data_IF_878149196993
#
_entry.id   IF_878149196993
#
_cell.length_a   1.000
_cell.length_b   1.000
_cell.length_c   1.000
_cell.angle_alpha   90.00
_cell.angle_beta   90.00
_cell.angle_gamma   90.00
#
_symmetry.space_group_name_H-M   'P 1'
#
loop_
_entity.id
_entity.type
_entity.pdbx_description
1 polymer ?
#
# COMPACT_ATOMS: atom_id res chain seq x y z
N UNK A 1 20.00 15.28 -10.98
CA UNK A 1 19.20 13.96 -11.77
C UNK A 1 18.42 13.27 -10.80
N UNK A 2 17.04 13.22 -10.78
CA UNK A 2 16.41 12.27 -9.88
C UNK A 2 16.34 10.75 -9.95
N UNK A 3 16.23 9.84 -8.86
CA UNK A 3 15.96 8.85 -9.44
C UNK A 3 14.49 7.98 -9.65
N UNK A 4 14.73 7.58 -10.65
CA UNK A 4 12.85 7.21 -11.37
C UNK A 4 12.57 6.36 -10.71
N UNK A 5 11.37 6.18 -10.25
CA UNK A 5 10.41 5.35 -9.29
C UNK A 5 9.75 4.33 -9.82
N UNK A 6 9.74 4.33 -11.01
CA UNK A 6 9.18 3.58 -11.86
C UNK A 6 10.52 2.64 -13.35
N UNK A 7 11.09 1.80 -13.17
CA UNK A 7 11.59 0.43 -13.68
C UNK A 7 11.53 1.17 -15.05
N UNK A 8 12.75 1.02 -15.94
CA UNK A 8 12.22 1.33 -17.71
C UNK A 8 11.56 -0.08 -18.34
N UNK A 9 11.97 -1.30 -17.28
CA UNK A 9 11.24 -2.53 -17.46
C UNK A 9 9.88 -2.69 -17.45
N UNK A 10 9.25 -3.16 -18.54
CA UNK A 10 7.57 -3.27 -18.51
C UNK A 10 7.06 -3.66 -17.36
N UNK A 11 7.60 -5.14 -17.04
CA UNK A 11 7.18 -5.72 -16.54
C UNK A 11 7.20 -5.50 -15.10
N UNK A 12 8.54 -5.24 -14.67
CA UNK A 12 8.75 -4.58 -13.39
C UNK A 12 8.28 -3.39 -13.45
N UNK A 13 8.07 -2.27 -13.98
CA UNK A 13 6.85 -1.14 -14.06
C UNK A 13 5.07 -1.68 -13.70
N UNK A 14 4.68 -2.55 -14.06
CA UNK A 14 3.47 -2.94 -14.01
C UNK A 14 3.55 -3.75 -12.73
N UNK A 15 4.68 -4.68 -12.21
CA UNK A 15 4.51 -4.99 -10.66
C UNK A 15 4.77 -4.15 -9.61
N UNK A 16 5.21 -2.68 -9.77
CA UNK A 16 5.31 -1.50 -9.08
C UNK A 16 4.07 -0.53 -8.65
N UNK A 17 3.11 -0.79 -10.05
CA UNK A 17 2.00 0.03 -10.14
C UNK A 17 1.37 -1.08 -9.52
N UNK A 18 1.23 -2.42 -9.45
CA UNK A 18 0.54 -3.17 -8.90
C UNK A 18 0.31 -3.05 -7.21
N UNK A 19 1.60 -3.29 -6.73
CA UNK A 19 1.74 -2.50 -5.31
C UNK A 19 1.63 -1.29 -4.44
N UNK A 20 2.15 -0.41 -5.67
CA UNK A 20 1.54 1.11 -4.96
C UNK A 20 -0.18 0.97 -5.09
N UNK A 21 -0.90 0.48 -6.10
CA UNK A 21 -2.24 0.65 -6.37
C UNK A 21 -3.30 -0.51 -4.86
N UNK A 22 -2.04 -1.50 -4.29
CA UNK A 22 -3.10 -2.41 -3.16
C UNK A 22 -2.78 -1.66 -2.41
N UNK A 23 -2.17 -0.27 -2.19
CA UNK A 23 -2.30 0.66 -0.89
C UNK A 23 -2.88 1.86 -1.20
N UNK A 24 -2.54 2.62 -2.68
CA UNK A 24 -3.11 3.86 -3.11
C UNK A 24 -4.34 3.57 -3.17
N UNK A 25 -4.93 2.49 -3.87
CA UNK A 25 -6.75 2.10 -4.35
C UNK A 25 -6.93 1.40 -3.35
N UNK A 26 -6.68 0.62 -3.04
CA UNK A 26 -7.26 -1.36 -1.90
C UNK A 26 -7.14 -1.02 -0.48
N UNK A 27 -6.53 0.43 0.36
CA UNK A 27 -6.10 0.20 1.41
C UNK A 27 -6.67 2.05 1.80
N UNK A 28 -6.03 2.98 1.73
CA UNK A 28 -6.02 4.39 2.01
C UNK A 28 -7.40 4.73 1.58
N UNK A 29 -7.99 4.68 0.42
CA UNK A 29 -9.63 5.51 0.61
C UNK A 29 -10.12 4.93 1.10
N UNK A 30 -10.58 3.54 2.15
CA UNK A 30 -11.47 2.89 3.00
C UNK A 30 -11.29 3.45 4.30
N UNK A 31 -9.96 3.54 4.43
CA UNK A 31 -9.46 4.14 5.88
C UNK A 31 -9.44 5.53 6.06
N UNK A 32 -10.05 6.46 4.89
CA UNK A 32 -9.50 8.09 4.82
C UNK A 32 -10.40 8.28 5.58
N UNK A 33 -10.25 9.14 6.66
CA UNK A 33 -11.11 10.11 7.50
C UNK A 33 -12.50 10.55 7.07
N UNK A 34 -12.16 10.86 5.81
CA UNK A 34 -13.75 11.43 4.69
C UNK A 34 -15.19 10.57 4.84
N UNK A 35 -14.11 9.16 4.23
CA UNK A 35 -15.09 8.47 4.27
C UNK A 35 -15.49 7.72 5.45
N UNK A 36 -14.36 7.37 6.55
CA UNK A 36 -14.91 7.19 8.15
C UNK A 36 -15.80 7.68 8.67
N UNK A 37 -15.77 9.34 8.04
CA UNK A 37 -16.80 10.11 9.31
C UNK A 37 -18.30 9.72 8.55
N UNK A 38 -18.31 9.59 7.37
CA UNK A 38 -20.01 8.45 7.24
C UNK A 38 -20.23 7.58 7.37
N UNK A 39 -19.22 6.37 8.09
CA UNK A 39 -19.46 5.21 9.00
C UNK A 39 -21.12 5.68 9.53
N UNK A 40 -21.85 4.41 9.99
CA UNK A 40 -22.83 4.67 10.92
C UNK A 40 -22.18 4.26 12.19
N UNK A 41 -22.98 5.12 12.96
CA UNK A 41 -21.98 5.19 14.75
C UNK A 41 -22.09 3.93 15.63
N UNK A 42 -22.29 2.94 15.01
CA UNK A 42 -22.59 1.84 15.36
C UNK A 42 -21.27 0.99 14.90
N UNK A 43 -20.59 1.45 13.83
CA UNK A 43 -19.76 0.56 13.25
C UNK A 43 -18.45 1.60 14.23
N UNK A 44 -17.40 0.85 14.51
CA UNK A 44 -15.94 1.40 15.26
C UNK A 44 -14.94 1.53 13.91
N UNK A 45 -14.76 2.93 13.76
CA UNK A 45 -13.65 3.49 12.88
C UNK A 45 -12.24 2.51 12.82
N UNK A 46 -12.12 2.35 14.47
CA UNK A 46 -10.51 1.69 14.03
C UNK A 46 -11.01 0.31 13.97
N UNK A 47 -12.11 -0.09 14.26
CA UNK A 47 -12.07 -1.99 13.78
C UNK A 47 -12.22 -1.78 11.91
N UNK A 48 -12.48 -0.66 11.42
CA UNK A 48 -13.15 -0.95 10.31
C UNK A 48 -11.87 -0.61 9.42
N UNK A 49 -10.98 0.67 9.88
CA UNK A 49 -9.82 0.45 9.04
C UNK A 49 -8.82 -0.42 9.46
N UNK A 50 -8.51 -1.11 10.72
CA UNK A 50 -8.14 -2.47 10.89
C UNK A 50 -7.84 -3.59 9.53
N UNK A 51 -9.77 -3.48 9.73
CA UNK A 51 -10.04 -4.95 8.67
C UNK A 51 -9.69 -4.42 7.33
N UNK A 52 -9.76 -3.35 6.67
CA UNK A 52 -9.02 -3.12 5.53
C UNK A 52 -7.84 -2.75 4.77
N UNK A 53 -6.65 -2.30 6.53
CA UNK A 53 -5.64 -2.52 6.14
C UNK A 53 -4.84 -4.27 6.08
N UNK A 54 -5.42 -4.73 7.20
CA UNK A 54 -5.19 -6.04 7.53
C UNK A 54 -5.38 -7.16 5.96
N UNK A 55 -6.24 -7.08 5.59
CA UNK A 55 -7.04 -7.62 4.17
C UNK A 55 -6.01 -7.39 2.95
N UNK A 56 -6.09 -5.52 2.90
CA UNK A 56 -4.89 -5.22 2.18
C UNK A 56 -3.20 -5.53 2.07
N UNK A 57 -2.88 -5.42 3.46
CA UNK A 57 -1.11 -6.06 3.48
C UNK A 57 -1.21 -7.49 3.51
N UNK A 58 -2.39 -8.42 3.75
CA UNK A 58 -2.18 -9.86 3.26
C UNK A 58 -1.91 -9.56 2.12
N UNK A 59 -2.75 -9.06 1.31
CA UNK A 59 -2.31 -9.24 -0.21
C UNK A 59 -0.91 -8.69 -1.13
N UNK A 60 -0.72 -7.77 -0.20
CA UNK A 60 0.11 -6.86 -0.41
C UNK A 60 1.63 -7.72 -0.42
N UNK A 61 1.56 -8.44 1.07
CA UNK A 61 2.66 -9.51 1.35
C UNK A 61 2.90 -10.65 0.18
N UNK A 62 2.04 -11.24 -0.38
CA UNK A 62 1.95 -12.23 -0.63
C UNK A 62 2.48 -11.89 -2.51
N UNK A 63 2.30 -10.78 -2.49
CA UNK A 63 3.45 -10.44 -3.85
C UNK A 63 4.39 -9.95 -3.74
N UNK A 64 4.79 -9.04 -3.06
CA UNK A 64 5.85 -9.35 -1.92
C UNK A 64 7.09 -10.31 -1.66
N UNK A 65 7.00 -11.08 -1.60
CA UNK A 65 7.51 -12.52 -1.46
C UNK A 65 8.06 -12.87 -2.80
N UNK A 66 7.44 -12.48 -3.94
CA UNK A 66 7.98 -13.06 -5.65
C UNK A 66 8.68 -12.28 -5.96
N UNK A 67 9.06 -10.69 -5.36
CA UNK A 67 9.45 -9.80 -6.41
C UNK A 67 10.60 -8.91 -5.03
N UNK A 68 10.37 -8.72 -4.39
CA UNK A 68 11.35 -7.78 -3.04
C UNK A 68 12.36 -8.11 -3.40
N UNK A 69 13.31 -7.18 -3.26
CA UNK A 69 15.11 -7.77 -2.39
C UNK A 69 15.25 -6.87 -1.27
N UNK A 70 16.07 -6.04 -1.47
CA UNK A 70 16.72 -4.64 0.02
C UNK A 70 14.96 -3.87 0.21
N UNK A 71 14.70 -3.93 -1.17
CA UNK A 71 12.93 -2.86 -1.53
C UNK A 71 12.07 -3.49 -2.15
N UNK A 72 10.99 -2.72 -1.59
CA UNK A 72 9.35 -3.76 -2.76
C UNK A 72 9.46 -4.46 -3.86
N UNK A 73 10.50 -4.03 -4.69
CA UNK A 73 10.63 -4.30 -5.91
C UNK A 73 12.14 -4.31 -6.29
N UNK A 74 12.79 -5.67 -5.93
CA UNK A 74 14.34 -5.83 -5.71
C UNK A 74 15.31 -4.91 -5.48
N UNK A 75 16.00 -4.52 -5.45
CA UNK A 75 17.40 -3.80 -4.91
C UNK A 75 17.36 -2.57 -5.32
N UNK A 76 16.49 -1.50 -5.93
CA UNK A 76 16.35 0.06 -5.98
C UNK A 76 14.88 0.43 -6.20
N UNK A 77 14.70 1.45 -5.12
CA UNK A 77 13.62 2.41 -4.08
C UNK A 77 12.70 2.61 -5.37
N UNK A 78 11.40 2.48 -4.89
CA UNK A 78 10.74 2.60 -6.19
C UNK A 78 9.07 3.25 -5.51
N UNK A 79 7.88 3.41 -6.62
CA UNK A 79 6.57 3.85 -6.09
C UNK A 79 6.55 3.40 -5.29
N UNK A 80 6.74 1.91 -4.95
CA UNK A 80 5.70 1.07 -3.71
C UNK A 80 5.95 1.17 -2.69
N UNK A 81 7.48 1.44 -2.73
CA UNK A 81 8.34 1.78 -1.44
C UNK A 81 7.65 3.21 -0.42
N UNK A 82 7.31 4.60 -1.35
CA UNK A 82 7.06 5.01 -1.30
C UNK A 82 5.29 5.52 -0.97
N UNK A 83 4.75 4.32 -1.28
CA UNK A 83 3.06 4.03 -0.77
C UNK A 83 3.36 3.19 0.70
N UNK A 84 4.33 2.36 0.94
CA UNK A 84 4.12 1.21 2.11
C UNK A 84 5.14 2.05 3.18
N UNK A 85 5.66 3.06 3.28
CA UNK A 85 6.26 3.79 4.56
C UNK A 85 4.86 4.19 5.67
N UNK A 86 4.35 5.52 4.66
CA UNK A 86 3.22 6.00 5.15
C UNK A 86 1.80 5.11 5.49
N UNK A 87 1.80 4.23 4.64
CA UNK A 87 0.61 2.67 5.24
C UNK A 87 1.02 2.15 6.39
N UNK A 88 2.11 1.98 6.40
CA UNK A 88 2.77 1.38 8.06
C UNK A 88 2.59 2.05 9.02
N UNK A 89 3.07 3.51 8.67
CA UNK A 89 2.93 4.52 9.86
C UNK A 89 1.58 4.86 10.21
N UNK A 90 0.66 5.07 9.16
CA UNK A 90 -1.11 5.49 9.32
C UNK A 90 -1.75 3.89 10.06
N UNK A 91 -0.89 2.41 10.02
CA UNK A 91 -1.31 0.96 10.89
C UNK A 91 -1.07 1.06 12.10
N UNK A 92 0.04 1.94 12.47
CA UNK A 92 0.47 1.92 14.12
C UNK A 92 -0.45 2.87 14.63
N UNK A 93 -0.81 3.31 14.62
CA UNK A 93 -1.69 4.99 14.62
C UNK A 93 -3.14 4.74 15.50
#
# INVERSE_FOLDING_TARGET
>A
MGCSLLPKDPVKRAIVRKLSEIINSGIQPLQNLSVMRHLPPDISKDQWAAHWIQRGFNAFEAELQKVSGNYCVGNELSMADICLVPQVYNAHR
#
